data_IF_945677636680
#
_entry.id   IF_945677636680
#
_cell.length_a   1.000
_cell.length_b   1.000
_cell.length_c   1.000
_cell.angle_alpha   90.00
_cell.angle_beta   90.00
_cell.angle_gamma   90.00
#
_symmetry.space_group_name_H-M   'P 1'
#
loop_
_entity.id
_entity.type
_entity.pdbx_description
1 polymer ?
#
# COMPACT_ATOMS: atom_id res chain seq x y z
N UNK A 1 36.84 -14.89 14.79
CA UNK A 1 36.43 -13.62 14.64
C UNK A 1 35.54 -13.39 13.71
N UNK A 2 34.17 -13.75 13.48
CA UNK A 2 33.25 -12.97 12.62
C UNK A 2 32.31 -12.09 13.79
N UNK A 3 31.99 -11.03 13.14
CA UNK A 3 31.77 -9.88 14.52
C UNK A 3 30.23 -9.67 13.95
N UNK A 4 29.79 -9.48 15.00
CA UNK A 4 27.86 -9.81 15.53
C UNK A 4 27.44 -9.15 14.20
N UNK A 5 26.82 -9.59 13.79
CA UNK A 5 25.01 -9.15 13.32
C UNK A 5 24.35 -8.37 14.29
N UNK A 6 24.15 -7.38 14.69
CA UNK A 6 23.31 -6.30 15.80
C UNK A 6 22.34 -7.01 15.18
N UNK A 7 21.28 -7.17 15.72
CA UNK A 7 20.34 -7.57 15.17
C UNK A 7 19.30 -6.27 15.30
N UNK A 8 18.94 -5.33 14.00
CA UNK A 8 18.64 -4.31 13.59
C UNK A 8 17.28 -4.17 14.02
N UNK A 9 16.97 -3.93 15.85
CA UNK A 9 15.57 -3.76 16.28
C UNK A 9 14.71 -2.55 14.63
N UNK A 10 13.74 -3.15 14.10
CA UNK A 10 13.05 -2.52 13.12
C UNK A 10 11.80 -1.90 14.03
N UNK A 11 11.88 -0.41 14.15
CA UNK A 11 10.26 -0.07 14.89
C UNK A 11 9.47 -0.24 13.35
N UNK A 12 8.79 -1.57 13.60
CA UNK A 12 7.79 -1.77 12.41
C UNK A 12 6.66 -0.92 12.58
N UNK A 13 6.17 -0.52 13.87
CA UNK A 13 4.88 0.39 13.92
C UNK A 13 5.38 1.50 12.72
N UNK A 14 6.55 2.12 13.20
CA UNK A 14 6.92 3.41 12.47
C UNK A 14 7.38 3.31 11.03
N UNK A 15 7.81 2.30 10.25
CA UNK A 15 7.38 2.04 8.98
C UNK A 15 6.39 1.60 8.28
N UNK A 16 5.57 1.14 8.86
CA UNK A 16 4.27 0.76 8.35
C UNK A 16 3.62 2.39 8.25
N UNK A 17 4.04 3.19 8.98
CA UNK A 17 3.29 4.69 9.24
C UNK A 17 3.50 4.91 7.70
N UNK A 18 5.07 5.21 7.98
CA UNK A 18 6.23 5.85 6.86
C UNK A 18 5.22 5.07 5.35
N UNK A 19 5.05 4.12 5.28
CA UNK A 19 4.53 3.59 4.09
C UNK A 19 3.31 4.09 3.41
N UNK A 20 2.49 3.93 4.74
CA UNK A 20 1.16 4.32 4.64
C UNK A 20 0.90 5.92 3.87
N UNK A 21 1.49 7.00 4.93
CA UNK A 21 1.83 8.02 4.51
C UNK A 21 2.01 8.51 2.84
N UNK A 22 3.45 7.86 2.70
CA UNK A 22 3.58 7.47 1.38
C UNK A 22 2.58 7.67 -0.33
N UNK A 23 2.02 5.84 0.43
CA UNK A 23 0.71 5.60 -0.32
C UNK A 23 -0.11 7.04 -0.58
N UNK A 24 -0.56 7.34 0.46
CA UNK A 24 -1.60 8.45 0.54
C UNK A 24 -0.86 9.69 -0.47
N UNK A 25 0.29 9.97 -0.22
CA UNK A 25 0.92 11.34 -0.89
C UNK A 25 0.91 10.51 -2.46
N UNK A 26 1.13 9.66 -2.73
CA UNK A 26 1.46 8.84 -4.25
C UNK A 26 0.05 8.93 -5.03
N UNK A 27 -0.79 8.94 -4.07
CA UNK A 27 -2.61 8.85 -4.60
C UNK A 27 -3.02 10.29 -4.62
N UNK A 28 -2.27 11.30 -3.93
CA UNK A 28 -2.84 13.09 -4.35
C UNK A 28 -1.76 13.27 -5.69
N UNK A 29 -0.69 12.82 -5.38
CA UNK A 29 -0.04 13.32 -6.48
C UNK A 29 -0.78 12.80 -7.78
N UNK A 30 -1.29 11.20 -7.96
CA UNK A 30 -1.78 10.87 -9.20
C UNK A 30 -3.15 11.84 -9.50
N UNK A 31 -4.00 12.14 -8.64
CA UNK A 31 -5.16 12.79 -8.47
C UNK A 31 -5.29 14.23 -8.72
N UNK A 32 -4.26 14.85 -8.58
CA UNK A 32 -3.57 16.09 -8.69
C UNK A 32 -3.00 16.03 -10.32
N UNK A 33 -2.49 15.28 -10.51
CA UNK A 33 -1.79 15.17 -12.22
C UNK A 33 -3.08 14.89 -13.37
N UNK A 34 -4.35 14.10 -12.63
CA UNK A 34 -5.07 13.69 -13.45
C UNK A 34 -6.88 15.22 -13.87
N UNK A 35 -6.63 16.03 -12.24
CA UNK A 35 -7.06 17.18 -12.61
C UNK A 35 -6.83 18.48 -13.20
N UNK A 36 -5.28 18.69 -13.45
CA UNK A 36 -4.64 19.26 -14.23
C UNK A 36 -4.42 18.95 -15.44
N UNK A 37 -4.52 18.48 -16.21
CA UNK A 37 -4.49 17.74 -17.50
C UNK A 37 -5.56 18.07 -18.48
N UNK A 38 -5.78 19.10 -19.43
CA UNK A 38 -5.93 19.28 -20.26
C UNK A 38 -5.68 18.51 -21.92
N UNK A 39 -6.24 18.22 -22.22
CA UNK A 39 -6.65 17.06 -23.54
C UNK A 39 -5.40 16.81 -24.95
N UNK A 40 -4.14 17.53 -24.46
CA UNK A 40 -3.29 17.74 -25.54
C UNK A 40 -1.82 18.33 -24.63
N UNK A 41 -1.03 17.14 -24.75
CA UNK A 41 0.60 17.95 -24.02
C UNK A 41 0.69 16.80 -23.12
N UNK A 42 2.48 16.52 -22.78
CA UNK A 42 2.83 15.54 -22.03
C UNK A 42 2.43 15.23 -20.58
N UNK A 43 1.36 15.75 -20.03
CA UNK A 43 0.07 15.46 -18.74
C UNK A 43 -0.48 13.89 -19.00
N UNK A 44 -0.75 13.62 -20.00
CA UNK A 44 -1.22 12.42 -20.21
C UNK A 44 0.30 11.28 -20.07
N UNK A 45 0.99 10.97 -20.29
CA UNK A 45 2.27 10.33 -19.79
C UNK A 45 2.43 10.25 -18.41
N UNK A 46 2.44 11.80 -17.79
CA UNK A 46 2.97 11.63 -16.15
C UNK A 46 1.83 10.84 -15.47
N UNK A 47 0.39 11.25 -15.82
CA UNK A 47 -0.03 10.43 -15.67
C UNK A 47 -0.46 9.60 -15.72
N UNK A 48 -0.11 8.57 -16.59
CA UNK A 48 0.09 7.05 -16.59
C UNK A 48 1.36 6.45 -16.00
N UNK A 49 2.31 7.03 -15.53
CA UNK A 49 3.93 6.90 -14.82
C UNK A 49 3.20 6.84 -13.76
N UNK A 50 2.76 7.74 -12.99
CA UNK A 50 1.73 8.45 -11.58
C UNK A 50 1.07 6.59 -11.21
N UNK A 51 0.18 6.71 -12.08
CA UNK A 51 -0.56 5.86 -11.79
C UNK A 51 -0.19 4.84 -11.65
N UNK A 52 0.68 3.92 -12.67
CA UNK A 52 1.45 2.97 -12.68
C UNK A 52 2.28 2.78 -11.66
N UNK A 53 3.39 3.69 -11.43
CA UNK A 53 3.90 3.85 -10.17
C UNK A 53 3.74 3.49 -8.46
N UNK A 54 1.90 4.06 -8.31
CA UNK A 54 1.30 4.08 -6.65
C UNK A 54 0.43 2.54 -6.95
N UNK A 55 0.15 1.79 -8.20
CA UNK A 55 -0.31 0.45 -8.40
C UNK A 55 0.55 -0.13 -8.12
N UNK A 56 2.07 -0.10 -8.60
CA UNK A 56 2.79 -0.98 -8.23
C UNK A 56 3.28 -0.80 -7.01
N UNK A 57 2.99 -0.08 -6.17
CA UNK A 57 3.72 0.30 -4.81
C UNK A 57 2.52 -0.47 -3.72
N UNK A 58 1.52 0.02 -4.30
CA UNK A 58 0.52 -0.40 -2.97
C UNK A 58 0.08 -2.11 -3.33
N UNK A 59 0.21 -2.59 -4.45
CA UNK A 59 0.40 -3.96 -4.86
C UNK A 59 1.21 -4.49 -4.21
N UNK A 60 2.62 -4.40 -3.97
CA UNK A 60 3.63 -4.97 -3.94
C UNK A 60 3.80 -4.50 -1.81
N UNK A 61 3.05 -3.75 -1.38
CA UNK A 61 2.78 -3.86 0.03
C UNK A 61 2.39 -4.54 0.89
N UNK A 62 1.08 -4.41 -0.16
CA UNK A 62 0.06 -5.75 0.41
C UNK A 62 0.30 -6.85 0.64
N UNK A 63 0.71 -7.53 -0.88
CA UNK A 63 1.56 -8.63 -1.38
C UNK A 63 2.92 -8.64 -0.28
N UNK A 64 3.69 -7.97 0.39
CA UNK A 64 4.99 -7.82 1.59
C UNK A 64 4.01 -8.00 2.92
N UNK A 65 2.91 -7.45 3.00
CA UNK A 65 2.25 -7.85 4.48
C UNK A 65 1.65 -9.72 4.02
N UNK A 66 1.05 -9.78 3.50
CA UNK A 66 0.50 -10.91 3.54
C UNK A 66 1.04 -11.74 3.23
N UNK A 67 2.15 -12.34 2.35
CA UNK A 67 3.10 -13.15 2.45
C UNK A 67 3.85 -13.17 3.64
N UNK A 68 4.60 -11.74 4.33
CA UNK A 68 5.55 -12.02 5.45
C UNK A 68 5.11 -11.39 6.95
N UNK A 69 4.55 -10.02 7.27
CA UNK A 69 4.11 -9.38 7.83
C UNK A 69 2.93 -10.84 8.91
N UNK A 70 1.91 -10.43 8.12
CA UNK A 70 0.56 -11.36 9.12
C UNK A 70 1.09 -12.47 9.25
N UNK A 71 1.84 -13.43 8.77
CA UNK A 71 2.62 -15.10 9.37
C UNK A 71 2.96 -14.94 10.52
N UNK A 72 3.71 -13.69 11.02
CA UNK A 72 4.93 -13.23 11.79
C UNK A 72 4.31 -12.94 13.01
N UNK A 73 2.86 -11.62 12.76
CA UNK A 73 1.94 -11.34 13.57
C UNK A 73 1.17 -12.67 13.79
N UNK A 74 0.38 -13.09 12.77
CA UNK A 74 -0.47 -14.47 13.37
C UNK A 74 0.30 -15.67 14.61
N UNK A 75 1.79 -15.46 14.21
CA UNK A 75 2.41 -16.88 14.86
C UNK A 75 2.53 -16.27 16.18
N UNK A 76 3.01 -14.85 16.59
CA UNK A 76 3.16 -13.68 17.69
C UNK A 76 1.97 -13.91 18.58
N UNK A 77 0.63 -13.79 17.82
CA UNK A 77 -0.11 -13.09 18.33
C UNK A 77 -1.27 -13.35 17.80
N UNK A 78 -1.51 -15.42 18.38
CA UNK A 78 -2.62 -16.04 17.45
C UNK A 78 -4.18 -15.60 17.69
N UNK A 79 -4.25 -14.49 18.68
CA UNK A 79 -5.65 -14.07 19.11
C UNK A 79 -6.18 -12.92 17.48
N UNK A 80 -5.17 -12.49 16.93
CA UNK A 80 -5.51 -11.14 15.47
C UNK A 80 -5.47 -12.08 14.68
N UNK A 81 -5.84 -13.47 14.50
CA UNK A 81 -5.35 -14.22 12.28
C UNK A 81 -7.03 -14.04 12.44
N UNK A 82 -8.17 -13.58 12.86
CA UNK A 82 -9.46 -13.41 12.56
C UNK A 82 -9.14 -11.90 11.78
N UNK A 83 -8.82 -10.93 12.95
CA UNK A 83 -8.52 -9.30 12.18
C UNK A 83 -7.49 -9.30 11.16
N UNK A 84 -6.50 -10.36 10.65
CA UNK A 84 -5.40 -9.94 9.84
C UNK A 84 -6.40 -10.90 8.25
N UNK A 85 -7.15 -12.19 8.61
CA UNK A 85 -8.26 -12.23 7.62
C UNK A 85 -8.99 -11.48 7.22
N UNK A 86 -9.46 -10.59 7.72
CA UNK A 86 -10.34 -9.14 7.47
C UNK A 86 -9.05 -8.43 6.42
N UNK A 87 -8.03 -7.62 6.97
CA UNK A 87 -7.29 -7.26 6.33
C UNK A 87 -7.00 -7.77 4.74
N UNK A 88 -6.46 -9.14 4.93
CA UNK A 88 -6.62 -9.76 3.64
C UNK A 88 -7.73 -9.56 2.64
N UNK A 89 -8.87 -9.87 3.48
CA UNK A 89 -10.02 -9.14 2.47
C UNK A 89 -9.99 -7.95 1.72
N UNK A 90 -9.82 -7.10 2.46
CA UNK A 90 -9.84 -5.51 2.21
C UNK A 90 -8.50 -5.98 0.81
N UNK A 91 -7.42 -6.34 1.23
CA UNK A 91 -6.47 -6.57 0.32
C UNK A 91 -6.89 -6.96 -1.12
N UNK A 92 -7.60 -7.89 -1.25
CA UNK A 92 -8.14 -8.85 -2.24
C UNK A 92 -9.18 -7.45 -3.27
N UNK A 93 -9.57 -6.91 -2.40
CA UNK A 93 -10.85 -5.72 -2.60
C UNK A 93 -10.08 -4.84 -3.69
N UNK A 94 -9.07 -4.13 -2.81
CA UNK A 94 -8.06 -3.12 -3.15
C UNK A 94 -6.92 -3.34 -5.04
N UNK A 95 -6.64 -5.08 -4.51
CA UNK A 95 -6.13 -5.67 -5.78
C UNK A 95 -7.36 -5.41 -6.75
N UNK A 96 -8.41 -6.24 -6.94
CA UNK A 96 -9.50 -5.75 -7.79
C UNK A 96 -9.65 -3.78 -8.46
N UNK A 97 -9.47 -3.35 -7.28
CA UNK A 97 -9.74 -1.82 -7.92
C UNK A 97 -8.58 -1.21 -8.63
N UNK A 98 -7.12 -2.00 -8.24
CA UNK A 98 -6.21 -1.38 -8.75
C UNK A 98 -6.27 -2.11 -10.23
N UNK A 99 -6.87 -3.19 -10.23
CA UNK A 99 -6.63 -3.41 -12.06
C UNK A 99 -7.52 -3.09 -12.35
N UNK A 100 -8.73 -3.16 -12.21
CA UNK A 100 -10.10 -1.98 -12.80
C UNK A 100 -8.99 -0.33 -13.04
N UNK A 101 -8.33 0.09 -12.86
CA UNK A 101 -7.92 1.45 -12.85
C UNK A 101 -6.29 1.80 -13.79
N UNK A 102 -6.08 0.53 -13.74
CA UNK A 102 -4.63 0.04 -14.79
C UNK A 102 -5.37 -0.31 -15.92
N UNK A 103 -6.35 -0.79 -16.17
CA UNK A 103 -7.18 -1.02 -17.35
C UNK A 103 -7.90 -0.26 -18.13
N UNK A 104 -8.45 0.85 -17.36
CA UNK A 104 -8.96 2.43 -17.72
C UNK A 104 -7.75 3.47 -18.16
N UNK A 105 -6.73 3.03 -17.16
CA UNK A 105 -5.41 3.74 -17.13
C UNK A 105 -4.77 3.47 -19.22
N UNK A 106 -4.77 2.20 -19.46
CA UNK A 106 -3.81 1.28 -20.70
C UNK A 106 -5.09 1.73 -21.42
N UNK A 107 -6.40 1.53 -21.74
CA UNK A 107 -6.80 2.12 -22.66
C UNK A 107 -7.32 3.83 -23.01
N UNK A 108 -6.52 4.71 -21.93
CA UNK A 108 -7.01 5.72 -22.20
C UNK A 108 -8.24 6.03 -22.19
N UNK A 109 -8.69 6.09 -20.83
CA UNK A 109 -9.97 6.13 -20.58
C UNK A 109 -10.59 7.75 -20.18
N UNK A 110 -11.44 8.60 -20.36
CA UNK A 110 -12.21 9.66 -20.37
C UNK A 110 -11.41 10.05 -18.93
N UNK A 111 -10.94 11.33 -18.53
CA UNK A 111 -10.15 11.90 -16.73
C UNK A 111 -11.81 11.45 -16.10
N UNK A 112 -12.82 11.47 -17.09
CA UNK A 112 -13.57 11.85 -15.60
C UNK A 112 -14.25 9.90 -14.88
N UNK A 113 -13.41 9.29 -16.01
CA UNK A 113 -13.81 7.64 -15.74
C UNK A 113 -12.24 7.25 -14.71
N UNK A 114 -11.51 7.86 -14.80
CA UNK A 114 -9.95 7.83 -13.63
C UNK A 114 -10.38 8.56 -12.60
N UNK A 115 -11.03 9.13 -12.60
CA UNK A 115 -11.28 10.01 -11.16
C UNK A 115 -12.09 9.05 -10.28
N UNK A 116 -13.27 8.64 -10.95
CA UNK A 116 -14.09 8.01 -10.09
C UNK A 116 -13.47 6.68 -9.94
N UNK A 117 -12.30 6.12 -10.16
CA UNK A 117 -11.64 5.06 -9.94
C UNK A 117 -10.74 5.50 -8.80
N UNK A 118 -9.81 6.56 -8.64
CA UNK A 118 -9.14 7.03 -7.84
C UNK A 118 -10.00 7.06 -7.10
N UNK A 119 -11.29 8.20 -7.15
CA UNK A 119 -11.90 8.22 -5.63
C UNK A 119 -12.26 6.96 -4.78
N UNK A 120 -13.05 6.16 -6.16
CA UNK A 120 -13.53 4.64 -5.26
C UNK A 120 -12.37 4.25 -4.26
N UNK A 121 -10.97 4.16 -4.86
CA UNK A 121 -9.48 3.29 -4.23
C UNK A 121 -9.74 4.30 -3.32
N UNK A 122 -9.35 5.55 -3.43
CA UNK A 122 -9.29 6.67 -2.46
C UNK A 122 -9.86 6.36 -0.55
N UNK A 123 -11.07 6.09 -0.97
CA UNK A 123 -12.22 5.78 -0.21
C UNK A 123 -12.02 4.66 0.68
N UNK A 124 -11.78 3.72 0.11
CA UNK A 124 -11.28 2.15 0.50
C UNK A 124 -10.15 2.36 1.21
N UNK A 125 -8.98 2.47 0.49
CA UNK A 125 -7.66 2.62 1.28
C UNK A 125 -7.85 3.20 2.45
N UNK A 126 -8.41 5.00 2.66
CA UNK A 126 -7.71 5.33 4.17
C UNK A 126 -8.79 4.54 4.70
N UNK A 127 -9.91 3.90 4.52
CA UNK A 127 -10.47 2.93 5.89
C UNK A 127 -9.85 2.09 6.21
N UNK A 128 -9.09 1.23 5.18
CA UNK A 128 -7.86 0.05 5.28
C UNK A 128 -7.05 0.51 6.24
N UNK A 129 -6.16 1.36 5.61
CA UNK A 129 -4.67 1.79 6.57
C UNK A 129 -5.29 2.13 8.22
N UNK A 130 -6.64 3.31 8.15
CA UNK A 130 -6.58 3.48 9.34
C UNK A 130 -7.21 2.45 10.45
N UNK A 131 -7.97 0.92 10.22
CA UNK A 131 -8.50 -0.14 10.49
C UNK A 131 -6.96 -1.01 10.92
N UNK A 132 -6.01 -1.22 10.01
CA UNK A 132 -5.07 -1.86 9.95
C UNK A 132 -3.99 -0.77 11.52
N UNK A 133 -3.86 0.34 11.12
CA UNK A 133 -3.07 1.08 11.98
C UNK A 133 -3.74 0.66 13.51
N UNK A 134 -5.17 1.26 13.78
CA UNK A 134 -5.55 0.96 15.05
C UNK A 134 -5.53 -0.51 15.28
N UNK A 135 -5.03 -1.22 14.59
CA UNK A 135 -5.33 -2.81 15.56
C UNK A 135 -4.00 -3.47 15.62
N UNK A 136 -2.91 -3.05 14.10
CA UNK A 136 -1.77 -3.69 14.41
C UNK A 136 -0.45 -2.55 15.22
N UNK A 137 -0.77 -1.16 15.24
CA UNK A 137 0.16 -0.22 15.14
C UNK A 137 1.28 -0.92 16.76
N UNK A 138 0.27 -1.28 17.86
CA UNK A 138 1.10 -1.57 19.23
C UNK A 138 0.97 -3.04 19.02
N UNK A 139 0.91 -3.61 18.53
CA UNK A 139 1.31 -5.33 17.97
C UNK A 139 2.87 -5.22 17.43
N UNK A 140 2.93 -3.91 16.52
CA UNK A 140 4.03 -4.13 15.94
C UNK A 140 5.48 -2.98 16.48
N UNK A 141 5.13 -2.48 17.77
CA UNK A 141 5.84 -2.32 18.79
C UNK A 141 6.82 -3.37 19.49
N UNK A 142 6.29 -4.19 19.83
CA UNK A 142 7.02 -5.52 20.14
C UNK A 142 7.13 -7.09 19.54
N UNK A 143 7.03 -6.68 18.22
CA UNK A 143 6.81 -7.73 16.81
C UNK A 143 8.35 -7.95 16.66
N UNK A 144 8.89 -9.20 17.00
CA UNK A 144 10.33 -9.80 16.87
C UNK A 144 9.82 -10.48 15.87
N UNK A 145 10.53 -9.62 14.43
CA UNK A 145 10.82 -10.03 13.18
C UNK A 145 11.71 -9.14 12.64
N UNK A 146 12.53 -10.45 11.68
CA UNK A 146 14.44 -10.27 11.98
C UNK A 146 14.34 -10.43 10.00
N UNK A 147 13.76 -9.50 9.14
CA UNK A 147 13.35 -9.03 7.79
C UNK A 147 13.95 -7.54 7.61
N UNK A 148 14.05 -7.64 6.41
CA UNK A 148 13.81 -6.13 5.70
C UNK A 148 12.71 -5.25 5.57
N UNK A 149 12.67 -4.19 5.74
CA UNK A 149 11.44 -3.54 5.83
C UNK A 149 11.06 -3.22 4.06
N UNK A 150 11.93 -3.80 3.43
CA UNK A 150 11.38 -3.03 1.98
C UNK A 150 10.68 -4.29 1.19
N UNK A 151 11.24 -5.84 2.04
CA UNK A 151 10.84 -7.50 1.00
C UNK A 151 9.64 -7.13 1.83
N UNK A 152 9.08 -6.68 3.24
CA UNK A 152 7.78 -6.78 4.68
C UNK A 152 6.93 -5.95 3.81
N UNK A 153 7.17 -4.69 3.57
CA UNK A 153 5.78 -3.78 3.55
C UNK A 153 6.41 -3.42 2.39
N UNK A 154 6.96 -3.62 1.51
CA UNK A 154 7.71 -3.49 -0.22
C UNK A 154 8.53 -1.91 -0.13
N UNK A 155 8.79 -1.76 -1.73
CA UNK A 155 10.27 -1.36 -1.54
C UNK A 155 8.96 0.93 -1.95
N UNK A 156 9.40 1.58 -1.30
CA UNK A 156 8.61 2.83 -1.29
C UNK A 156 10.03 4.28 -0.98
#
# INVERSE_FOLDING_TARGET
>A
MVEGEKTRLVAWSSELRRVHDRLREALNVTRHALAAGEPAEPATRDLLLFCHGFCTALTAHHEGEDRDLFPAIAEQHPELRETLRYLQQDHSMIEHLLTGLQAAAARAAPPAELDRHLEGLAAIMESHFRYEERRLLSVLETLALDADPDTVLGPL
#
